data_IF_063666654052
#
_entry.id   IF_063666654052
#
_cell.length_a   1.000
_cell.length_b   1.000
_cell.length_c   1.000
_cell.angle_alpha   90.00
_cell.angle_beta   90.00
_cell.angle_gamma   90.00
#
_symmetry.space_group_name_H-M   'P 1'
#
loop_
_entity.id
_entity.type
_entity.pdbx_description
1 polymer ?
#
# COMPACT_ATOMS: atom_id res chain seq x y z
N UNK A 1 -1.09 4.60 -17.09
CA UNK A 1 -1.76 4.20 -18.04
C UNK A 1 -3.15 3.62 -18.07
N UNK A 2 -3.79 3.42 -17.13
CA UNK A 2 -5.08 3.21 -16.65
C UNK A 2 -5.97 4.19 -16.11
N UNK A 3 -5.02 5.40 -15.60
CA UNK A 3 -5.98 6.79 -15.16
C UNK A 3 -6.36 7.41 -17.00
N UNK A 4 -5.81 7.25 -17.67
CA UNK A 4 -6.05 7.96 -19.21
C UNK A 4 -7.30 7.30 -19.92
N UNK A 5 -7.45 5.70 -19.34
CA UNK A 5 -8.34 5.21 -20.80
C UNK A 5 -9.69 5.52 -19.77
N UNK A 6 -9.91 5.92 -18.28
CA UNK A 6 -11.19 5.93 -17.57
C UNK A 6 -11.94 7.31 -18.19
N UNK A 7 -10.82 8.39 -18.55
CA UNK A 7 -10.92 9.67 -18.72
C UNK A 7 -11.91 9.79 -20.17
N UNK A 8 -11.52 8.98 -21.30
CA UNK A 8 -12.16 8.89 -22.29
C UNK A 8 -13.66 8.24 -22.57
N UNK A 9 -13.55 7.36 -21.99
CA UNK A 9 -14.99 6.25 -21.52
C UNK A 9 -15.90 7.57 -20.65
N UNK A 10 -15.50 8.08 -20.00
CA UNK A 10 -16.08 9.16 -19.43
C UNK A 10 -16.68 9.95 -20.21
N UNK A 11 -15.99 10.98 -20.68
CA UNK A 11 -16.27 11.86 -21.85
C UNK A 11 -16.97 11.48 -22.62
N UNK A 12 -16.50 10.47 -23.57
CA UNK A 12 -17.90 9.31 -24.51
C UNK A 12 -19.19 9.36 -23.79
N UNK A 13 -19.58 8.98 -22.57
CA UNK A 13 -20.62 8.85 -22.20
C UNK A 13 -21.41 10.28 -21.16
N UNK A 14 -20.69 10.71 -21.61
CA UNK A 14 -21.34 12.12 -21.02
C UNK A 14 -21.46 13.02 -22.71
N UNK A 15 -20.77 12.94 -23.64
CA UNK A 15 -21.53 13.19 -24.69
C UNK A 15 -22.55 12.77 -25.01
N UNK A 16 -22.55 10.91 -25.10
CA UNK A 16 -23.56 10.13 -25.41
C UNK A 16 -24.86 11.02 -24.58
N UNK A 17 -24.76 11.13 -23.59
CA UNK A 17 -25.89 11.25 -22.51
C UNK A 17 -26.31 12.59 -22.66
N UNK A 18 -25.65 13.87 -23.37
CA UNK A 18 -25.93 15.28 -23.39
C UNK A 18 -26.69 15.21 -24.90
N UNK A 19 -26.56 14.16 -25.92
CA UNK A 19 -26.42 14.02 -27.12
C UNK A 19 -28.25 13.65 -27.35
N UNK A 20 -28.56 12.06 -26.28
CA UNK A 20 -29.26 11.51 -25.85
C UNK A 20 -30.53 12.64 -25.42
N UNK A 21 -30.26 13.37 -24.02
CA UNK A 21 -31.05 14.34 -23.70
C UNK A 21 -31.49 15.60 -24.86
N UNK A 22 -30.68 15.90 -25.60
CA UNK A 22 -31.13 17.05 -26.34
C UNK A 22 -31.94 16.40 -27.56
N UNK A 23 -32.06 15.29 -28.02
CA UNK A 23 -32.64 14.75 -29.07
C UNK A 23 -34.44 14.27 -28.82
N UNK A 24 -34.08 13.60 -27.29
CA UNK A 24 -35.65 13.30 -26.65
C UNK A 24 -36.15 14.38 -26.13
N UNK A 25 -35.44 15.79 -25.96
CA UNK A 25 -36.53 16.80 -25.69
C UNK A 25 -36.57 17.47 -26.81
N UNK A 26 -36.85 17.05 -28.14
CA UNK A 26 -37.20 17.80 -29.16
C UNK A 26 -38.79 16.69 -28.98
N UNK A 27 -38.36 15.45 -28.95
CA UNK A 27 -39.49 14.58 -28.91
C UNK A 27 -40.69 15.08 -27.96
N UNK A 28 -40.10 15.55 -26.80
CA UNK A 28 -41.44 15.61 -25.37
C UNK A 28 -41.48 17.11 -26.42
N UNK A 29 -41.36 17.76 -26.87
CA UNK A 29 -42.56 19.03 -27.34
C UNK A 29 -43.75 18.44 -27.81
N UNK A 30 -43.63 17.32 -28.37
CA UNK A 30 -45.25 16.89 -28.81
C UNK A 30 -45.81 16.31 -27.37
N UNK A 31 -45.72 16.02 -26.19
CA UNK A 31 -46.00 15.49 -25.15
C UNK A 31 -46.74 16.93 -24.32
N UNK A 32 -45.56 18.15 -24.33
CA UNK A 32 -45.92 19.26 -23.35
C UNK A 32 -46.23 20.64 -24.02
N UNK A 33 -47.72 21.15 -24.88
CA UNK A 33 -47.61 21.98 -25.76
C UNK A 33 -47.88 22.87 -24.81
N UNK A 34 -47.74 23.60 -23.62
CA UNK A 34 -47.73 24.79 -23.00
C UNK A 34 -46.13 24.90 -22.59
N UNK A 35 -44.99 23.83 -22.67
CA UNK A 35 -43.95 24.26 -22.44
C UNK A 35 -42.90 25.38 -23.18
N UNK A 36 -42.21 25.73 -22.79
CA UNK A 36 -41.15 26.21 -23.59
C UNK A 36 -40.72 25.44 -25.11
N UNK A 37 -40.38 25.94 -25.91
CA UNK A 37 -39.59 25.25 -27.03
C UNK A 37 -37.89 25.83 -26.46
N UNK A 38 -37.36 24.42 -26.42
CA UNK A 38 -35.80 24.45 -26.17
C UNK A 38 -35.09 25.17 -26.79
N UNK A 39 -34.59 26.64 -26.39
CA UNK A 39 -33.58 27.66 -26.89
C UNK A 39 -32.27 27.37 -26.33
N UNK A 40 -31.20 27.89 -27.78
CA UNK A 40 -29.86 27.84 -26.97
C UNK A 40 -29.59 27.73 -25.79
N UNK A 41 -30.37 28.35 -24.91
CA UNK A 41 -29.71 28.45 -23.75
C UNK A 41 -30.41 26.79 -23.22
N UNK A 42 -31.39 26.19 -23.20
CA UNK A 42 -32.01 25.21 -22.44
C UNK A 42 -31.36 24.20 -23.34
N UNK A 43 -30.51 24.17 -24.42
CA UNK A 43 -29.39 23.39 -25.36
C UNK A 43 -28.28 23.17 -24.46
N UNK A 44 -28.04 24.41 -23.78
CA UNK A 44 -26.80 24.78 -23.20
C UNK A 44 -26.71 23.77 -22.09
N UNK A 45 -28.01 23.79 -21.33
CA UNK A 45 -28.22 23.41 -19.95
C UNK A 45 -27.85 22.18 -20.32
N UNK A 46 -28.98 21.32 -21.29
CA UNK A 46 -28.64 19.79 -21.47
C UNK A 46 -27.10 19.15 -21.40
N UNK A 47 -26.29 20.14 -22.08
CA UNK A 47 -24.80 20.04 -22.47
C UNK A 47 -24.10 19.85 -21.37
N UNK A 48 -24.32 21.22 -20.36
CA UNK A 48 -23.62 20.92 -19.38
C UNK A 48 -24.00 19.95 -18.05
N UNK A 49 -25.48 19.69 -18.06
CA UNK A 49 -25.99 18.63 -17.09
C UNK A 49 -25.17 17.27 -17.65
N UNK A 50 -25.03 16.78 -19.13
CA UNK A 50 -24.61 16.35 -19.61
C UNK A 50 -23.08 16.02 -19.46
N UNK A 51 -21.75 17.31 -19.45
CA UNK A 51 -20.59 17.35 -19.43
C UNK A 51 -20.10 17.00 -17.85
N UNK A 52 -21.47 17.40 -16.62
CA UNK A 52 -20.78 17.32 -15.84
C UNK A 52 -20.84 15.91 -15.08
N UNK A 53 -21.03 15.11 -15.84
CA UNK A 53 -21.42 13.62 -15.22
C UNK A 53 -19.95 13.16 -15.18
N UNK A 54 -19.08 14.00 -16.18
CA UNK A 54 -17.50 13.48 -16.57
C UNK A 54 -16.68 14.13 -15.06
N UNK A 55 -17.24 14.59 -14.41
CA UNK A 55 -16.15 15.15 -13.33
C UNK A 55 -17.13 13.87 -11.81
N UNK A 56 -17.67 12.91 -12.17
CA UNK A 56 -18.70 11.95 -11.04
C UNK A 56 -17.36 11.17 -10.64
N UNK A 57 -15.95 10.64 -10.69
CA UNK A 57 -14.84 10.09 -10.67
C UNK A 57 -14.16 11.18 -9.96
N UNK A 58 -13.98 12.42 -10.13
CA UNK A 58 -12.88 13.14 -10.02
C UNK A 58 -13.59 13.68 -8.61
N UNK A 59 -14.99 14.46 -8.79
CA UNK A 59 -15.18 15.07 -7.49
C UNK A 59 -17.20 14.63 -7.84
N UNK A 60 -17.63 13.92 -7.11
CA UNK A 60 -18.99 13.57 -7.06
C UNK A 60 -20.04 14.44 -6.67
N UNK A 61 -19.30 15.06 -5.65
CA UNK A 61 -20.02 16.35 -5.29
C UNK A 61 -20.39 17.70 -6.50
N UNK A 62 -19.14 17.76 -6.82
CA UNK A 62 -19.30 19.07 -7.92
C UNK A 62 -20.23 18.60 -9.12
N UNK A 63 -20.10 17.25 -9.70
CA UNK A 63 -20.91 16.44 -10.36
C UNK A 63 -22.43 16.31 -10.27
N UNK A 64 -22.45 16.60 -9.10
CA UNK A 64 -23.98 16.51 -8.44
C UNK A 64 -24.63 17.62 -8.70
N UNK A 65 -23.96 18.78 -7.53
CA UNK A 65 -23.99 19.87 -7.80
C UNK A 65 -24.60 20.80 -9.50
N UNK A 66 -23.73 20.44 -10.01
CA UNK A 66 -23.67 20.86 -11.46
C UNK A 66 -25.16 20.19 -12.16
N UNK A 67 -25.20 19.18 -11.76
CA UNK A 67 -26.30 17.97 -12.31
C UNK A 67 -27.76 18.47 -12.17
N UNK A 68 -27.85 18.89 -11.26
CA UNK A 68 -28.87 19.31 -10.15
C UNK A 68 -29.24 20.76 -10.45
N UNK A 69 -28.46 21.69 -10.17
CA UNK A 69 -28.45 23.02 -10.54
C UNK A 69 -28.70 22.98 -11.98
N UNK A 70 -28.15 22.66 -13.24
CA UNK A 70 -28.92 22.61 -14.11
C UNK A 70 -30.14 22.07 -14.64
N UNK A 71 -30.76 20.98 -14.02
CA UNK A 71 -32.12 20.39 -13.67
C UNK A 71 -32.69 21.34 -13.30
N UNK A 72 -32.82 22.08 -12.08
CA UNK A 72 -33.33 23.01 -11.73
C UNK A 72 -33.69 24.86 -12.52
N UNK A 73 -32.77 24.86 -13.16
CA UNK A 73 -32.11 25.84 -13.48
C UNK A 73 -33.43 26.09 -14.84
N UNK A 74 -33.42 24.50 -15.79
CA UNK A 74 -34.25 24.11 -16.79
C UNK A 74 -35.49 23.96 -16.68
N UNK A 75 -35.92 23.33 -15.66
CA UNK A 75 -37.61 23.21 -14.76
C UNK A 75 -38.13 24.59 -14.69
N UNK A 76 -36.54 25.33 -13.94
CA UNK A 76 -37.40 26.68 -13.51
C UNK A 76 -38.22 27.73 -14.44
N UNK A 77 -37.04 27.97 -15.71
CA UNK A 77 -37.51 28.34 -17.15
C UNK A 77 -38.19 28.21 -17.89
N UNK A 78 -39.17 26.64 -17.45
CA UNK A 78 -40.52 25.77 -18.55
C UNK A 78 -39.89 25.28 -19.55
N UNK A 79 -38.67 24.63 -19.75
CA UNK A 79 -38.42 24.39 -21.13
C UNK A 79 -39.43 22.74 -21.33
N UNK A 80 -39.65 22.28 -22.13
CA UNK A 80 -40.04 21.08 -22.47
C UNK A 80 -39.41 20.24 -22.41
N UNK A 81 -39.36 19.43 -21.79
CA UNK A 81 -38.08 18.03 -21.84
C UNK A 81 -38.21 17.55 -19.90
N UNK A 82 -38.69 16.27 -20.43
CA UNK A 82 -38.41 15.43 -19.21
C UNK A 82 -36.99 14.68 -18.98
N UNK A 83 -36.18 14.09 -20.08
CA UNK A 83 -35.49 13.74 -20.08
C UNK A 83 -34.05 14.45 -18.90
N UNK A 84 -34.18 16.02 -19.04
CA UNK A 84 -33.57 16.28 -17.88
C UNK A 84 -33.55 16.14 -16.71
N UNK A 85 -34.62 15.35 -16.36
CA UNK A 85 -34.45 14.22 -14.86
C UNK A 85 -33.71 12.62 -14.91
N UNK A 86 -33.64 12.91 -16.19
CA UNK A 86 -32.37 11.59 -16.16
C UNK A 86 -30.96 12.29 -15.78
N UNK A 87 -31.02 13.41 -16.24
CA UNK A 87 -29.48 14.09 -15.54
C UNK A 87 -29.12 14.33 -14.47
N UNK A 88 -30.22 14.47 -13.42
CA UNK A 88 -30.20 15.00 -12.14
C UNK A 88 -30.32 13.82 -11.04
N UNK A 89 -30.49 12.60 -12.07
CA UNK A 89 -30.36 10.75 -11.17
C UNK A 89 -29.14 10.94 -11.51
N UNK A 90 -28.43 10.90 -13.09
CA UNK A 90 -27.16 10.96 -13.06
C UNK A 90 -25.92 11.10 -12.14
N UNK A 91 -26.74 12.75 -11.76
CA UNK A 91 -25.97 13.07 -10.54
C UNK A 91 -25.99 12.32 -8.93
N UNK A 92 -27.11 12.14 -9.19
CA UNK A 92 -27.47 11.51 -7.27
C UNK A 92 -26.30 10.08 -7.25
N UNK A 93 -26.84 9.08 -8.55
CA UNK A 93 -26.20 8.17 -8.66
C UNK A 93 -24.37 7.92 -8.36
N UNK A 94 -23.96 9.32 -9.26
CA UNK A 94 -22.95 9.69 -8.63
C UNK A 94 -22.01 10.22 -7.49
N UNK A 95 -23.08 10.49 -6.42
CA UNK A 95 -22.92 10.97 -5.26
C UNK A 95 -23.09 10.16 -4.29
N UNK A 96 -24.56 9.14 -4.86
CA UNK A 96 -24.21 8.16 -4.22
C UNK A 96 -22.71 6.65 -3.59
N UNK A 97 -22.40 6.92 -5.20
CA UNK A 97 -21.26 5.69 -5.51
C UNK A 97 -20.20 6.24 -5.05
N UNK A 98 -20.03 7.62 -5.03
CA UNK A 98 -18.90 8.11 -4.71
C UNK A 98 -18.79 8.88 -3.47
N UNK A 99 -19.11 9.26 -3.02
CA UNK A 99 -19.33 9.38 -0.89
C UNK A 99 -20.01 8.07 -0.36
N UNK A 100 -19.18 7.53 0.42
CA UNK A 100 -19.56 6.77 1.60
C UNK A 100 -19.81 7.09 2.57
N UNK A 101 -20.06 8.09 2.96
CA UNK A 101 -20.62 8.72 4.36
C UNK A 101 -22.02 8.92 4.25
N UNK A 102 -22.91 8.48 4.43
CA UNK A 102 -24.46 8.91 4.60
C UNK A 102 -25.01 10.33 5.07
N UNK A 103 -23.94 10.00 6.48
CA UNK A 103 -24.33 11.43 6.63
C UNK A 103 -23.81 12.82 5.62
N UNK A 104 -22.93 12.58 4.80
CA UNK A 104 -22.89 13.70 3.74
C UNK A 104 -23.96 13.64 2.28
N UNK A 105 -24.29 12.47 1.90
CA UNK A 105 -25.02 12.30 0.81
C UNK A 105 -26.29 12.72 0.63
N UNK A 106 -26.95 11.80 1.93
CA UNK A 106 -27.98 12.47 2.37
C UNK A 106 -28.87 13.72 2.62
N UNK A 107 -28.11 15.06 2.94
CA UNK A 107 -28.60 16.14 3.01
C UNK A 107 -28.97 17.13 2.07
N UNK A 108 -26.92 16.58 0.66
CA UNK A 108 -27.66 16.95 -0.80
C UNK A 108 -28.34 16.62 -1.64
N UNK A 109 -28.91 15.03 -0.94
CA UNK A 109 -29.50 14.36 -2.44
C UNK A 109 -30.91 15.37 -1.82
N UNK A 110 -30.91 15.24 -0.52
CA UNK A 110 -32.77 15.79 -0.08
C UNK A 110 -32.72 17.10 -0.40
N UNK A 111 -31.94 18.33 -0.34
CA UNK A 111 -31.98 19.72 -0.96
C UNK A 111 -32.27 19.91 -2.23
N UNK A 112 -31.34 18.80 -3.29
CA UNK A 112 -31.41 18.71 -4.94
C UNK A 112 -32.89 18.24 -5.07
N UNK A 113 -33.02 17.10 -4.36
CA UNK A 113 -34.65 16.63 -4.38
C UNK A 113 -35.76 17.99 -4.37
N UNK A 114 -35.62 18.26 -3.19
CA UNK A 114 -36.56 19.16 -3.24
C UNK A 114 -36.63 20.49 -4.04
N UNK A 115 -35.26 21.00 -4.51
CA UNK A 115 -34.87 21.90 -5.43
C UNK A 115 -35.79 21.71 -6.95
N UNK A 116 -35.60 20.24 -7.46
CA UNK A 116 -36.53 19.48 -8.16
C UNK A 116 -37.66 19.92 -8.41
N UNK A 117 -38.58 18.99 -7.15
CA UNK A 117 -39.48 19.26 -6.81
C UNK A 117 -40.14 20.70 -7.12
N UNK A 118 -39.56 21.62 -6.45
CA UNK A 118 -40.15 23.12 -6.47
C UNK A 118 -39.79 23.64 -8.04
N UNK A 119 -39.13 23.49 -8.27
CA UNK A 119 -38.33 24.00 -10.14
C UNK A 119 -39.85 23.58 -10.79
N UNK A 120 -40.49 22.24 -10.68
CA UNK A 120 -41.38 21.54 -11.50
C UNK A 120 -42.36 22.19 -11.16
N UNK A 121 -42.86 22.98 -10.68
CA UNK A 121 -44.05 23.73 -9.83
C UNK A 121 -45.26 22.53 -9.82
N UNK A 122 -46.71 22.75 -8.86
CA UNK A 122 -47.58 22.20 -8.79
C UNK A 122 -48.59 22.43 -10.23
N UNK A 123 -48.55 20.72 -10.99
CA UNK A 123 -49.27 20.57 -12.06
C UNK A 123 -50.54 20.81 -11.96
N UNK A 124 -51.37 21.51 -13.23
CA UNK A 124 -52.76 21.34 -12.80
C UNK A 124 -53.73 20.32 -13.29
N UNK A 125 -54.36 19.46 -12.34
CA UNK A 125 -54.66 18.18 -11.68
C UNK A 125 -53.52 17.12 -11.47
N UNK A 126 -53.10 17.71 -10.24
CA UNK A 126 -52.29 17.33 -9.21
C UNK A 126 -53.30 16.20 -8.97
N UNK A 127 -51.93 14.75 -9.24
CA UNK A 127 -52.10 13.20 -9.09
C UNK A 127 -50.35 13.04 -8.56
N UNK A 128 -51.02 12.76 -6.93
CA UNK A 128 -49.03 13.09 -6.18
C UNK A 128 -48.77 11.49 -6.83
N UNK A 129 -49.27 10.90 -6.97
CA UNK A 129 -49.23 9.46 -7.10
C UNK A 129 -47.83 8.90 -7.85
N UNK A 130 -47.55 9.67 -9.14
CA UNK A 130 -46.79 9.44 -10.23
C UNK A 130 -45.22 9.98 -9.83
N UNK A 131 -45.39 11.23 -9.10
CA UNK A 131 -44.12 11.99 -8.47
C UNK A 131 -43.65 11.23 -7.39
N UNK A 132 -44.44 10.76 -6.42
CA UNK A 132 -43.94 9.78 -5.85
C UNK A 132 -43.88 8.55 -6.13
N UNK A 133 -44.31 7.80 -7.21
CA UNK A 133 -43.56 6.68 -7.35
C UNK A 133 -42.34 6.73 -8.42
N UNK A 134 -42.26 7.81 -8.71
CA UNK A 134 -40.83 8.26 -9.69
C UNK A 134 -39.86 8.36 -8.36
N UNK A 135 -39.55 8.99 -7.34
CA UNK A 135 -39.06 9.25 -6.20
C UNK A 135 -38.97 8.01 -5.50
N UNK A 136 -40.08 7.13 -5.34
CA UNK A 136 -39.52 5.99 -4.54
C UNK A 136 -38.97 5.13 -5.08
N UNK A 137 -39.05 4.88 -6.45
CA UNK A 137 -38.16 4.08 -7.40
C UNK A 137 -36.41 4.36 -7.76
N UNK A 138 -36.47 6.01 -6.77
CA UNK A 138 -34.99 6.38 -7.14
C UNK A 138 -34.60 6.20 -6.41
N UNK A 139 -35.44 6.30 -5.10
CA UNK A 139 -34.66 5.96 -3.84
C UNK A 139 -34.27 4.98 -3.63
N UNK A 140 -35.09 3.52 -3.93
CA UNK A 140 -35.12 1.86 -4.11
C UNK A 140 -34.01 1.79 -5.20
N UNK A 141 -33.35 2.17 -5.93
CA UNK A 141 -32.04 2.34 -7.39
C UNK A 141 -31.22 3.10 -6.19
N UNK A 142 -31.14 4.16 -5.63
CA UNK A 142 -30.00 4.87 -5.20
C UNK A 142 -29.69 3.84 -3.46
N UNK A 143 -30.23 3.21 -2.98
CA UNK A 143 -29.96 2.05 -1.59
C UNK A 143 -29.83 1.20 -2.21
N UNK A 144 -30.35 0.11 -3.39
CA UNK A 144 -30.05 -0.78 -3.75
C UNK A 144 -28.42 -0.57 -4.65
N UNK A 145 -27.92 0.44 -5.22
CA UNK A 145 -26.96 0.15 -5.67
C UNK A 145 -25.95 0.54 -4.49
N UNK A 146 -25.94 1.30 -3.49
CA UNK A 146 -25.34 1.70 -2.20
C UNK A 146 -25.00 0.03 -1.56
N UNK A 147 -26.24 -0.46 -1.52
CA UNK A 147 -26.03 -2.19 -0.94
C UNK A 147 -25.48 -2.73 -1.99
N UNK A 148 -25.08 -2.89 -3.00
CA UNK A 148 -24.30 -3.77 -3.70
C UNK A 148 -23.08 -3.39 -3.94
N UNK A 149 -23.14 -2.15 -3.91
CA UNK A 149 -21.56 -1.76 -3.92
C UNK A 149 -20.95 -1.50 -2.32
N UNK A 150 -21.17 -1.97 -1.50
CA UNK A 150 -21.11 -2.14 -0.35
C UNK A 150 -20.54 -3.72 -0.22
N UNK A 151 -21.47 -4.66 -0.92
CA UNK A 151 -21.31 -5.81 -0.74
C UNK A 151 -19.89 -6.35 -1.73
N UNK A 152 -20.01 -5.53 -2.82
CA UNK A 152 -18.70 -5.68 -3.77
C UNK A 152 -17.62 -5.47 -3.09
N UNK A 153 -17.61 -4.36 -2.47
CA UNK A 153 -16.15 -3.97 -1.58
C UNK A 153 -15.68 -5.08 -0.35
N UNK A 154 -16.83 -5.54 0.36
CA UNK A 154 -16.70 -6.76 1.37
C UNK A 154 -16.27 -7.84 0.77
N UNK A 155 -16.97 -8.18 -0.48
CA UNK A 155 -16.26 -9.69 -1.21
C UNK A 155 -14.91 -9.41 -1.74
N UNK A 156 -14.11 -8.31 -2.06
CA UNK A 156 -13.28 -7.71 -2.84
C UNK A 156 -12.32 -8.01 -1.64
N UNK A 157 -12.44 -7.29 -0.27
CA UNK A 157 -11.91 -7.57 0.68
C UNK A 157 -11.42 -8.53 1.18
N UNK A 158 -13.06 -10.13 1.22
CA UNK A 158 -12.81 -11.02 1.45
C UNK A 158 -11.59 -12.02 0.85
N UNK A 159 -11.67 -11.69 -0.31
CA UNK A 159 -10.97 -12.14 -1.68
C UNK A 159 -9.47 -12.00 -1.49
N UNK A 160 -9.67 -10.63 -1.07
CA UNK A 160 -8.19 -10.31 -0.49
C UNK A 160 -7.48 -10.92 0.72
N UNK A 161 -8.36 -11.15 1.35
CA UNK A 161 -7.58 -11.89 2.75
C UNK A 161 -7.26 -13.25 2.68
N UNK A 162 -8.27 -13.87 1.22
CA UNK A 162 -8.09 -15.61 1.01
C UNK A 162 -6.96 -15.48 0.44
N UNK A 163 -6.61 -14.85 -1.12
CA UNK A 163 -5.14 -14.93 -1.55
C UNK A 163 -3.97 -14.28 -0.34
N UNK A 164 -4.41 -14.26 0.68
CA UNK A 164 -3.18 -13.92 1.27
C UNK A 164 -3.08 -15.36 1.82
N UNK A 165 -4.10 -15.68 2.75
CA UNK A 165 -3.73 -17.47 3.08
C UNK A 165 -3.54 -18.97 2.03
N UNK A 166 -4.13 -18.57 0.54
CA UNK A 166 -3.45 -19.10 -0.32
C UNK A 166 -1.88 -18.94 -0.53
N UNK A 167 -1.39 -17.76 -0.65
CA UNK A 167 -0.17 -17.41 -1.08
C UNK A 167 0.64 -18.63 0.07
N UNK A 168 0.26 -17.83 1.40
CA UNK A 168 1.20 -18.59 2.52
C UNK A 168 1.22 -20.06 2.59
N UNK A 169 0.17 -20.89 2.03
CA UNK A 169 0.12 -22.31 2.00
C UNK A 169 1.10 -22.59 0.99
N UNK A 170 1.35 -21.96 -0.38
CA UNK A 170 2.00 -22.14 -1.47
C UNK A 170 3.32 -21.90 -0.93
N UNK A 171 3.80 -21.12 -0.10
CA UNK A 171 5.54 -20.70 0.45
C UNK A 171 5.58 -21.72 1.33
N UNK A 172 4.56 -22.41 2.06
CA UNK A 172 4.60 -23.74 2.98
C UNK A 172 5.18 -24.31 2.41
N UNK A 173 4.54 -25.02 1.42
CA UNK A 173 5.08 -26.14 0.34
C UNK A 173 6.31 -25.87 -0.10
N UNK A 174 6.64 -24.81 -0.84
CA UNK A 174 7.77 -24.62 -1.79
C UNK A 174 8.72 -24.72 -0.65
N UNK A 175 8.58 -24.50 0.64
CA UNK A 175 9.75 -24.60 2.10
C UNK A 175 9.91 -26.18 2.29
N UNK A 176 8.53 -26.66 2.60
CA UNK A 176 8.63 -27.94 2.87
C UNK A 176 9.42 -28.85 1.60
N UNK A 177 8.98 -28.38 0.54
CA UNK A 177 10.02 -29.56 -0.76
C UNK A 177 11.26 -29.00 -0.75
N UNK A 178 11.90 -28.08 -0.35
CA UNK A 178 13.66 -27.10 -0.74
C UNK A 178 13.79 -28.34 0.42
N UNK A 179 12.84 -28.13 1.90
CA UNK A 179 13.89 -28.39 3.14
C UNK A 179 14.11 -30.36 2.84
N UNK A 180 13.07 -31.20 2.42
CA UNK A 180 12.97 -32.44 1.90
C UNK A 180 13.72 -33.10 1.12
N UNK A 181 14.29 -31.97 -0.31
CA UNK A 181 15.34 -32.64 -0.62
C UNK A 181 16.54 -31.91 -0.25
N UNK A 182 17.00 -31.06 0.41
CA UNK A 182 18.05 -30.34 1.10
C UNK A 182 18.58 -32.17 2.58
N UNK A 183 17.22 -32.08 2.57
CA UNK A 183 17.88 -33.51 4.19
C UNK A 183 17.92 -34.35 3.09
N UNK A 184 17.41 -34.95 2.15
CA UNK A 184 17.62 -36.23 1.56
C UNK A 184 19.16 -35.98 1.39
N UNK A 185 19.48 -35.19 0.28
CA UNK A 185 20.75 -35.45 0.17
C UNK A 185 22.22 -34.99 1.06
N UNK A 186 21.43 -34.29 2.13
CA UNK A 186 22.58 -34.06 3.23
C UNK A 186 22.87 -35.74 4.41
N UNK A 187 21.47 -36.41 4.22
CA UNK A 187 22.00 -38.43 4.70
C UNK A 187 22.48 -38.87 3.52
N UNK A 188 22.47 -38.87 2.13
CA UNK A 188 22.94 -39.28 1.04
C UNK A 188 24.62 -38.79 1.23
N UNK A 189 24.77 -37.57 1.37
CA UNK A 189 26.19 -36.87 1.17
C UNK A 189 26.91 -38.24 3.04
N UNK A 190 26.24 -37.99 3.96
CA UNK A 190 26.69 -38.70 5.23
C UNK A 190 26.61 -39.68 5.02
N UNK A 191 26.28 -40.48 4.17
CA UNK A 191 26.61 -42.25 3.93
C UNK A 191 27.31 -42.54 3.52
N UNK A 192 27.67 -41.62 2.50
CA UNK A 192 28.83 -41.32 1.42
C UNK A 192 30.19 -41.53 2.26
N UNK A 193 29.99 -40.30 3.27
CA UNK A 193 31.26 -39.83 3.86
C UNK A 193 31.49 -40.50 4.83
N UNK A 194 30.64 -41.59 5.74
CA UNK A 194 30.82 -42.67 6.54
C UNK A 194 31.49 -44.18 6.09
N UNK A 195 30.72 -44.32 4.74
CA UNK A 195 31.68 -45.62 3.75
C UNK A 195 33.08 -45.27 3.32
N UNK A 196 33.27 -43.69 3.05
CA UNK A 196 34.67 -43.33 2.98
C UNK A 196 35.38 -43.21 3.81
N UNK A 197 35.26 -42.93 5.26
CA UNK A 197 36.16 -42.53 6.00
C UNK A 197 37.38 -42.99 6.73
N UNK A 198 36.79 -44.65 6.61
CA UNK A 198 38.36 -45.81 6.66
C UNK A 198 39.17 -45.74 5.63
N UNK A 199 38.88 -46.06 4.24
CA UNK A 199 39.50 -45.85 2.87
C UNK A 199 39.93 -45.15 1.95
N UNK A 200 39.02 -43.90 2.33
CA UNK A 200 39.52 -42.67 1.35
C UNK A 200 39.52 -41.17 2.71
N UNK A 201 40.02 -41.39 3.26
CA UNK A 201 40.08 -39.79 4.09
C UNK A 201 39.71 -38.70 3.53
N UNK A 202 40.29 -38.34 2.74
CA UNK A 202 39.56 -37.18 1.91
C UNK A 202 38.59 -36.99 1.17
N UNK A 203 38.55 -38.05 0.26
CA UNK A 203 36.97 -37.79 -0.16
C UNK A 203 35.82 -37.81 1.30
N UNK A 204 36.06 -38.16 2.34
CA UNK A 204 35.21 -38.03 3.53
C UNK A 204 35.10 -36.78 3.56
N UNK A 205 35.95 -35.89 3.78
CA UNK A 205 36.22 -34.59 4.26
C UNK A 205 35.56 -33.93 2.81
N UNK A 206 35.58 -33.70 2.13
CA UNK A 206 34.78 -33.42 1.00
C UNK A 206 33.39 -33.50 1.04
N UNK A 207 32.89 -34.94 1.56
CA UNK A 207 31.44 -35.15 1.84
C UNK A 207 30.91 -34.28 3.22
N UNK A 208 31.74 -34.03 3.89
CA UNK A 208 31.43 -33.51 5.38
C UNK A 208 31.62 -31.71 4.66
N UNK A 209 32.35 -31.24 3.99
CA UNK A 209 32.35 -29.76 3.38
C UNK A 209 30.86 -29.64 2.60
N UNK A 210 30.53 -30.73 1.79
CA UNK A 210 29.42 -30.81 1.04
C UNK A 210 28.13 -30.53 1.91
N UNK A 211 28.35 -31.57 3.36
CA UNK A 211 26.85 -31.16 4.11
C UNK A 211 27.11 -30.31 4.95
N UNK A 212 28.40 -29.12 4.98
CA UNK A 212 28.25 -28.19 5.76
C UNK A 212 27.20 -27.19 5.08
N UNK A 213 28.13 -26.74 3.66
CA UNK A 213 27.41 -25.80 2.59
C UNK A 213 25.77 -26.17 2.51
N UNK A 214 25.31 -27.06 2.16
CA UNK A 214 23.92 -27.59 1.83
C UNK A 214 23.01 -27.10 3.19
N UNK A 215 23.63 -27.52 4.38
CA UNK A 215 22.94 -27.48 5.71
C UNK A 215 23.35 -25.64 6.05
N UNK A 216 23.96 -24.83 5.79
CA UNK A 216 23.92 -23.51 5.78
C UNK A 216 23.60 -23.03 4.45
N UNK A 217 23.12 -22.79 3.40
CA UNK A 217 22.27 -22.65 2.54
C UNK A 217 20.69 -22.97 2.86
N UNK A 218 20.71 -24.36 3.04
CA UNK A 218 18.98 -24.96 3.43
C UNK A 218 18.62 -23.64 4.60
N UNK A 219 19.27 -23.39 5.65
CA UNK A 219 19.27 -22.49 6.78
C UNK A 219 18.55 -21.41 6.46
N UNK A 220 19.73 -20.64 5.25
CA UNK A 220 19.63 -19.15 4.85
C UNK A 220 18.34 -19.41 3.93
N UNK A 221 17.71 -20.36 3.56
CA UNK A 221 16.58 -20.60 2.37
C UNK A 221 15.10 -20.64 3.30
N UNK A 222 15.29 -21.28 4.44
CA UNK A 222 14.47 -21.38 5.56
C UNK A 222 14.00 -19.30 6.47
N UNK A 223 15.16 -18.85 6.65
CA UNK A 223 14.98 -17.65 7.60
C UNK A 223 14.32 -17.02 6.63
N UNK A 224 15.08 -16.56 5.35
CA UNK A 224 14.32 -15.45 4.39
C UNK A 224 13.08 -16.33 4.09
N UNK A 225 12.47 -17.01 3.78
CA UNK A 225 10.97 -17.17 3.84
C UNK A 225 10.31 -16.96 4.87
N UNK A 226 11.07 -17.11 6.24
CA UNK A 226 10.59 -17.07 7.58
C UNK A 226 9.81 -15.28 7.43
N UNK A 227 11.16 -14.72 6.84
CA UNK A 227 11.08 -13.33 7.29
C UNK A 227 9.98 -12.76 6.51
N UNK A 228 9.68 -13.33 4.87
CA UNK A 228 8.74 -12.71 4.30
C UNK A 228 7.28 -12.91 4.77
N UNK A 229 6.96 -14.39 5.65
CA UNK A 229 6.03 -14.70 6.31
C UNK A 229 5.64 -14.06 7.78
N UNK A 230 6.70 -13.58 8.38
CA UNK A 230 6.79 -13.03 9.75
C UNK A 230 6.38 -11.33 9.17
N UNK A 231 6.63 -10.94 7.90
CA UNK A 231 6.46 -9.49 7.87
C UNK A 231 5.21 -9.26 7.31
N UNK A 232 4.19 -10.19 7.39
CA UNK A 232 2.89 -9.88 7.41
C UNK A 232 1.73 -10.78 8.28
N UNK A 233 2.46 -10.99 9.32
CA UNK A 233 1.51 -12.03 10.42
C UNK A 233 1.01 -10.36 12.03
N UNK A 234 -0.03 -10.71 11.57
CA UNK A 234 -0.85 -9.89 13.17
C UNK A 234 -0.48 -10.60 14.63
N UNK A 235 0.83 -10.64 14.81
CA UNK A 235 1.14 -11.07 16.02
C UNK A 235 1.14 -9.50 16.34
N UNK A 236 0.43 -9.66 18.26
CA UNK A 236 0.53 -8.26 18.64
C UNK A 236 1.95 -7.88 18.80
N UNK A 237 2.08 -6.21 18.37
CA UNK A 237 3.40 -6.16 18.09
C UNK A 237 4.10 -6.83 19.44
N UNK A 238 5.11 -7.42 19.52
CA UNK A 238 6.35 -7.13 20.45
C UNK A 238 6.89 -5.74 20.13
N UNK A 239 6.93 -4.78 21.13
CA UNK A 239 7.47 -3.35 21.06
C UNK A 239 8.46 -3.74 19.94
N UNK A 240 8.60 -2.67 19.18
CA UNK A 240 9.27 -2.93 18.18
C UNK A 240 10.45 -3.21 18.61
N UNK A 241 11.85 -3.75 18.28
CA UNK A 241 13.32 -3.63 18.65
C UNK A 241 13.95 -2.42 18.61
N UNK A 242 14.29 -2.00 19.63
CA UNK A 242 14.48 -0.87 19.63
C UNK A 242 15.97 -0.45 20.50
N UNK A 243 16.35 0.93 20.48
CA UNK A 243 18.06 0.59 21.65
C UNK A 243 18.10 0.40 22.82
N UNK A 244 17.42 0.76 23.59
CA UNK A 244 16.91 -0.30 24.76
C UNK A 244 17.76 -2.19 24.84
N UNK A 245 17.20 -2.32 23.18
CA UNK A 245 17.64 -3.80 22.83
C UNK A 245 18.77 -4.18 22.48
N UNK A 246 19.78 -2.85 22.84
CA UNK A 246 20.98 -3.21 22.06
C UNK A 246 22.12 -4.43 23.22
N UNK A 247 22.08 -4.20 24.35
CA UNK A 247 22.94 -4.89 25.30
C UNK A 247 22.56 -6.25 25.21
N UNK A 248 21.10 -6.56 25.17
CA UNK A 248 20.54 -7.86 24.96
C UNK A 248 21.30 -8.64 23.76
N UNK A 249 21.43 -7.83 22.34
CA UNK A 249 21.68 -7.98 20.89
C UNK A 249 23.07 -8.27 20.76
N UNK A 250 23.83 -7.44 21.98
CA UNK A 250 25.69 -7.44 21.98
C UNK A 250 25.77 -8.76 22.65
N UNK A 251 25.19 -8.54 24.22
CA UNK A 251 25.19 -10.14 24.83
C UNK A 251 25.48 -11.65 24.04
N UNK A 252 24.14 -11.43 23.04
CA UNK A 252 23.84 -12.90 22.46
C UNK A 252 25.09 -13.25 21.55
N UNK A 253 25.53 -11.70 20.86
CA UNK A 253 26.64 -12.00 19.78
C UNK A 253 27.79 -12.49 20.02
N UNK A 254 28.81 -12.06 21.81
CA UNK A 254 29.45 -12.07 22.39
C UNK A 254 29.37 -13.96 23.00
N UNK A 255 28.09 -14.30 23.04
CA UNK A 255 28.13 -15.59 23.45
C UNK A 255 27.92 -16.60 22.24
N UNK A 256 27.77 -16.13 20.92
CA UNK A 256 28.17 -16.62 19.87
C UNK A 256 29.85 -16.75 19.61
N UNK A 257 30.82 -15.84 20.31
CA UNK A 257 31.99 -15.73 20.25
C UNK A 257 32.75 -14.57 19.26
N UNK A 258 31.63 -13.68 19.51
CA UNK A 258 32.41 -12.36 18.42
C UNK A 258 32.87 -11.46 19.74
N UNK A 259 33.67 -11.29 19.79
CA UNK A 259 34.65 -9.95 20.88
C UNK A 259 33.43 -8.59 20.72
N UNK A 260 32.49 -8.20 21.02
CA UNK A 260 32.19 -6.90 21.32
C UNK A 260 31.85 -5.82 22.28
N UNK A 261 32.65 -4.84 21.96
CA UNK A 261 32.87 -3.79 22.61
C UNK A 261 31.31 -2.56 22.11
N UNK A 262 30.76 -1.97 23.66
CA UNK A 262 29.91 -1.38 22.93
C UNK A 262 29.63 -0.08 23.73
N UNK A 263 29.33 1.11 23.51
CA UNK A 263 29.48 2.84 24.06
C UNK A 263 28.19 3.23 23.26
N UNK A 264 27.43 3.96 24.24
CA UNK A 264 25.85 4.25 24.09
C UNK A 264 25.86 5.49 24.97
N UNK A 265 25.84 6.86 24.01
CA UNK A 265 25.80 8.20 24.66
C UNK A 265 24.74 9.08 24.04
N UNK A 266 23.88 8.98 24.56
CA UNK A 266 23.08 9.46 24.35
C UNK A 266 22.24 11.03 24.72
N UNK A 267 23.47 11.37 25.08
CA UNK A 267 23.80 12.74 26.10
C UNK A 267 22.03 12.76 26.34
N UNK A 268 20.96 12.06 27.27
CA UNK A 268 19.70 11.92 27.92
C UNK A 268 18.90 12.59 26.73
N UNK A 269 19.19 12.53 25.38
CA UNK A 269 18.25 12.68 24.08
C UNK A 269 16.78 11.65 24.20
N UNK A 270 15.90 12.30 24.10
CA UNK A 270 14.90 11.23 23.54
C UNK A 270 14.69 11.20 21.98
N UNK A 271 14.98 9.59 21.60
CA UNK A 271 15.30 9.05 20.54
C UNK A 271 13.73 8.57 19.91
N UNK A 272 13.01 9.00 19.07
CA UNK A 272 12.01 8.56 18.48
C UNK A 272 11.83 7.41 18.00
N UNK A 273 10.39 6.28 18.55
CA UNK A 273 10.71 4.77 18.04
C UNK A 273 10.97 4.56 16.59
N UNK A 274 10.81 5.39 15.66
CA UNK A 274 11.33 5.20 14.27
C UNK A 274 12.89 4.65 14.56
N UNK A 275 13.57 5.83 14.95
CA UNK A 275 14.65 6.08 14.56
C UNK A 275 15.60 5.06 15.77
N UNK A 276 15.26 4.81 16.65
CA UNK A 276 15.39 3.91 17.49
C UNK A 276 15.34 2.37 17.12
N UNK A 277 14.26 2.26 16.49
CA UNK A 277 13.94 0.94 15.68
C UNK A 277 14.87 0.46 14.64
N UNK A 278 15.19 1.72 13.92
CA UNK A 278 16.24 1.74 12.65
C UNK A 278 17.84 1.90 12.92
N UNK A 279 17.84 2.23 13.87
CA UNK A 279 19.11 2.06 14.79
C UNK A 279 19.51 0.77 14.89
N UNK A 280 18.66 -0.24 16.09
CA UNK A 280 18.91 -1.29 16.47
C UNK A 280 18.98 -2.05 15.33
N UNK A 281 18.49 -2.41 14.04
CA UNK A 281 18.55 -2.48 12.89
C UNK A 281 19.73 -2.66 12.00
N UNK A 282 19.76 -1.55 12.11
CA UNK A 282 21.74 -1.22 11.53
C UNK A 282 22.43 -1.78 12.12
N UNK A 283 22.33 -1.47 13.87
CA UNK A 283 23.33 -2.43 14.52
C UNK A 283 23.54 -4.17 14.60
N UNK A 284 22.50 -4.26 14.21
CA UNK A 284 21.88 -5.79 14.29
C UNK A 284 22.41 -6.87 12.74
N UNK A 285 22.12 -6.07 11.54
CA UNK A 285 22.89 -5.91 10.42
C UNK A 285 24.37 -5.92 10.40
N UNK A 286 24.92 -5.26 11.01
CA UNK A 286 26.32 -4.79 10.84
C UNK A 286 26.85 -6.07 11.59
N UNK A 287 26.67 -6.49 12.89
CA UNK A 287 27.03 -7.57 13.80
C UNK A 287 27.04 -8.55 13.15
N UNK A 288 25.84 -9.04 12.18
CA UNK A 288 25.41 -10.40 11.82
C UNK A 288 26.05 -10.21 10.46
N UNK A 289 26.48 -9.16 9.71
CA UNK A 289 27.78 -9.41 8.56
C UNK A 289 29.08 -9.56 9.21
N UNK A 290 29.57 -9.18 10.33
CA UNK A 290 31.00 -9.33 10.99
C UNK A 290 31.21 -10.96 11.25
N UNK A 291 30.05 -11.36 11.97
CA UNK A 291 30.06 -13.03 12.66
C UNK A 291 29.94 -13.35 10.97
N UNK A 292 29.26 -13.13 10.01
CA UNK A 292 29.73 -13.98 8.88
C UNK A 292 30.94 -13.79 7.85
N UNK A 293 31.52 -12.14 7.61
CA UNK A 293 32.77 -11.94 7.08
C UNK A 293 34.00 -11.64 7.74
N UNK A 294 33.91 -11.38 8.77
CA UNK A 294 34.75 -10.85 9.24
C UNK A 294 36.21 -11.58 9.62
N UNK A 295 35.76 -13.09 9.70
CA UNK A 295 36.93 -14.05 10.20
C UNK A 295 37.31 -14.53 11.63
N UNK A 296 37.73 -15.99 11.38
CA UNK A 296 38.10 -16.18 13.17
C UNK A 296 38.88 -15.20 13.84
N UNK A 297 38.38 -15.28 15.23
CA UNK A 297 39.40 -14.16 16.11
C UNK A 297 38.92 -12.93 15.84
N UNK A 298 38.35 -12.09 15.35
CA UNK A 298 37.83 -10.99 14.60
C UNK A 298 36.98 -10.35 15.83
N UNK A 299 37.48 -8.96 16.25
CA UNK A 299 36.38 -8.22 16.95
C UNK A 299 35.55 -7.26 16.45
N UNK A 300 34.33 -6.70 17.06
CA UNK A 300 33.58 -5.34 16.57
C UNK A 300 34.19 -4.36 17.45
N UNK A 301 33.48 -2.95 17.56
CA UNK A 301 33.43 -1.68 18.48
C UNK A 301 32.18 -1.34 17.71
N UNK A 302 30.86 -1.23 18.02
CA UNK A 302 29.87 -0.49 18.32
C UNK A 302 29.69 0.85 18.89
N UNK A 303 29.58 1.82 17.93
CA UNK A 303 29.57 3.48 19.24
C UNK A 303 28.05 3.79 18.39
N UNK A 304 27.21 4.16 19.35
CA UNK A 304 25.82 4.81 18.88
C UNK A 304 25.49 6.03 20.03
N UNK A 305 25.82 7.10 19.25
CA UNK A 305 25.86 8.38 20.15
C UNK A 305 24.87 9.43 19.42
N UNK A 306 24.64 10.56 20.00
CA UNK A 306 24.06 11.88 19.92
C UNK A 306 25.12 12.56 18.90
N UNK A 307 24.96 13.57 18.21
CA UNK A 307 25.36 14.97 17.79
C UNK A 307 24.87 15.69 16.09
N UNK A 308 24.98 16.33 17.08
CA UNK A 308 24.16 18.00 16.40
C UNK A 308 22.79 17.95 16.02
N UNK A 309 22.08 16.97 16.66
CA UNK A 309 21.19 16.80 16.58
C UNK A 309 20.50 15.59 15.52
N UNK A 310 21.87 14.66 15.25
CA UNK A 310 21.63 13.23 14.62
C UNK A 310 21.89 12.42 15.65
N UNK A 311 21.18 11.46 15.39
CA UNK A 311 21.79 10.28 15.93
C UNK A 311 23.13 9.53 15.32
N UNK A 312 23.99 9.07 15.50
CA UNK A 312 25.32 8.80 14.70
C UNK A 312 25.51 6.98 15.57
N UNK A 313 25.92 6.56 14.38
CA UNK A 313 25.84 4.93 14.81
C UNK A 313 27.24 4.51 13.65
N UNK A 314 28.02 3.80 14.48
CA UNK A 314 29.43 3.53 13.90
C UNK A 314 29.79 2.24 14.47
N UNK A 315 29.88 1.05 13.59
CA UNK A 315 30.21 -0.16 13.57
C UNK A 315 31.24 -0.47 12.89
N UNK A 316 32.34 -1.14 13.41
CA UNK A 316 33.67 -1.45 13.15
C UNK A 316 34.49 -2.60 13.44
N UNK A 317 34.98 -3.49 12.70
CA UNK A 317 35.25 -4.31 12.41
C UNK A 317 36.98 -4.48 12.34
N UNK A 318 37.86 -5.50 12.89
CA UNK A 318 39.03 -5.50 12.69
C UNK A 318 39.67 -6.95 12.29
N UNK A 319 38.31 -7.05 10.99
CA UNK A 319 38.49 -8.71 10.84
C UNK A 319 38.94 -8.34 9.36
N UNK A 320 39.35 -9.53 8.50
CA UNK A 320 39.95 -9.52 7.46
C UNK A 320 39.88 -8.42 6.06
N UNK A 321 38.41 -8.41 6.19
CA UNK A 321 37.72 -7.15 5.62
C UNK A 321 37.57 -7.72 4.09
N UNK A 322 36.70 -7.26 3.23
CA UNK A 322 36.51 -7.21 1.65
C UNK A 322 38.22 -6.82 1.27
N UNK A 323 39.04 -7.67 1.15
CA UNK A 323 40.23 -6.93 0.26
C UNK A 323 40.27 -6.19 -0.75
N UNK A 324 39.27 -6.33 -1.50
CA UNK A 324 38.28 -5.64 -2.70
C UNK A 324 37.24 -4.91 -2.72
N UNK A 325 37.96 -3.83 -3.23
CA UNK A 325 35.93 -2.31 -3.39
C UNK A 325 35.16 -3.60 -3.58
N UNK A 326 34.08 -3.74 -3.10
CA UNK A 326 32.77 -4.41 -3.34
C UNK A 326 31.92 -3.91 -4.77
N UNK A 327 31.98 -4.67 -5.34
CA UNK A 327 31.63 -3.91 -6.95
C UNK A 327 30.28 -4.41 -7.34
N UNK A 328 29.59 -4.53 -6.02
CA UNK A 328 27.89 -4.79 -6.26
C UNK A 328 27.54 -4.71 -4.48
N UNK A 329 26.91 -4.23 -3.60
CA UNK A 329 26.37 -4.12 -2.45
C UNK A 329 25.80 -4.97 -2.59
N UNK A 330 25.66 -6.30 -1.62
CA UNK A 330 24.95 -7.29 -1.20
C UNK A 330 23.95 -7.10 -0.81
N UNK A 331 22.79 -8.09 -1.13
CA UNK A 331 21.23 -7.84 -0.67
C UNK A 331 21.11 -6.88 0.71
N UNK A 332 21.39 -7.22 1.58
CA UNK A 332 21.69 -6.48 2.84
C UNK A 332 22.13 -4.89 2.96
N UNK A 333 22.96 -4.86 2.60
CA UNK A 333 23.27 -3.48 2.53
C UNK A 333 22.81 -2.67 1.78
N UNK A 334 22.26 -3.17 0.74
CA UNK A 334 21.36 -2.48 -0.14
C UNK A 334 19.97 -2.00 0.74
N UNK A 335 19.50 -2.97 1.43
CA UNK A 335 17.85 -2.85 2.19
C UNK A 335 18.53 -2.43 3.37
N UNK A 336 19.78 -1.92 4.05
CA UNK A 336 20.24 -1.39 5.05
C UNK A 336 20.03 0.25 4.58
N UNK A 337 20.54 0.64 3.80
CA UNK A 337 20.97 2.23 2.82
C UNK A 337 19.24 2.15 2.67
N UNK A 338 17.97 1.52 1.95
CA UNK A 338 16.78 2.23 1.89
C UNK A 338 15.76 2.25 2.82
N UNK A 339 16.35 1.40 3.98
CA UNK A 339 15.32 1.74 5.54
C UNK A 339 16.37 3.20 5.62
N UNK A 340 17.50 3.73 5.73
CA UNK A 340 17.88 4.70 6.59
C UNK A 340 17.82 6.00 5.71
N UNK A 341 17.55 5.84 4.27
CA UNK A 341 16.80 6.66 3.24
C UNK A 341 15.65 6.92 3.48
N UNK A 342 14.63 6.10 4.16
CA UNK A 342 13.02 5.94 4.40
C UNK A 342 12.92 6.93 5.49
N UNK A 343 13.39 6.96 6.64
CA UNK A 343 13.60 7.71 7.74
C UNK A 343 14.53 9.32 7.61
N UNK A 344 15.37 9.54 6.12
CA UNK A 344 15.90 10.85 6.08
C UNK A 344 17.53 10.51 6.51
N UNK A 345 17.80 9.60 6.79
CA UNK A 345 19.42 9.03 7.27
C UNK A 345 20.04 8.93 5.90
N UNK A 346 21.56 9.03 6.50
CA UNK A 346 22.26 8.83 5.71
C UNK A 346 23.14 7.44 6.08
N UNK A 347 23.82 6.24 5.19
CA UNK A 347 24.66 5.56 5.53
C UNK A 347 25.41 5.21 5.02
N UNK A 348 27.29 4.88 5.31
CA UNK A 348 28.15 4.56 4.41
C UNK A 348 28.73 3.50 4.95
N UNK A 349 28.89 2.25 3.76
CA UNK A 349 29.26 1.00 4.77
C UNK A 349 30.56 0.36 3.28
N UNK A 350 31.91 0.45 4.15
CA UNK A 350 33.14 -0.08 3.75
C UNK A 350 33.93 -0.75 4.20
N UNK A 351 35.08 -1.38 3.45
CA UNK A 351 36.33 -2.17 3.99
C UNK A 351 37.20 -0.38 4.64
N UNK A 352 37.71 -0.56 5.59
CA UNK A 352 38.62 0.28 7.04
C UNK A 352 39.93 0.65 5.95
N UNK A 353 40.26 1.72 6.37
CA UNK A 353 41.62 1.94 5.93
C UNK A 353 42.62 1.23 6.16
N UNK A 354 42.37 0.73 7.57
CA UNK A 354 43.52 -0.06 8.84
C UNK A 354 43.10 -2.04 8.35
N UNK A 355 42.12 -2.20 7.87
CA UNK A 355 41.72 -3.28 8.19
C UNK A 355 40.52 -3.41 8.23
N UNK A 356 39.55 -4.70 8.29
CA UNK A 356 38.20 -4.76 8.43
C UNK A 356 37.28 -3.84 8.07
N UNK A 357 35.80 -3.82 8.24
CA UNK A 357 35.20 -3.64 7.79
C UNK A 357 34.22 -2.12 8.56
N UNK A 358 33.38 -1.12 7.82
CA UNK A 358 33.07 -0.13 8.63
C UNK A 358 31.57 0.07 7.87
N UNK A 359 30.35 0.35 9.02
CA UNK A 359 29.15 1.04 8.78
C UNK A 359 29.04 2.03 9.75
N UNK A 360 29.12 3.35 9.16
CA UNK A 360 28.54 4.48 9.67
C UNK A 360 27.07 4.95 9.12
N UNK A 361 26.46 5.14 9.84
CA UNK A 361 24.62 5.80 9.59
C UNK A 361 24.27 6.96 10.57
N UNK A 362 23.65 8.02 9.92
CA UNK A 362 23.57 9.28 11.01
C UNK A 362 22.36 9.20 10.41
N UNK A 363 21.15 9.54 11.45
CA UNK A 363 19.89 9.62 11.79
C UNK A 363 19.21 10.33 12.20
N UNK A 364 18.15 11.57 11.65
CA UNK A 364 17.78 12.87 12.27
C UNK A 364 16.74 12.95 13.29
N UNK A 365 17.72 13.05 14.12
CA UNK A 365 16.09 13.14 15.79
C UNK A 365 15.38 14.11 15.51
N UNK A 366 14.69 14.58 14.17
CA UNK A 366 13.88 15.40 14.08
C UNK A 366 14.33 17.07 14.74
N UNK A 367 14.12 17.96 13.45
CA UNK A 367 14.07 19.33 13.71
C UNK A 367 13.37 20.13 15.07
N UNK A 368 14.49 20.78 15.47
CA UNK A 368 13.28 21.55 16.54
C UNK A 368 11.96 22.05 16.60
N UNK A 369 11.08 21.64 17.08
CA UNK A 369 9.63 22.06 16.60
C UNK A 369 9.49 23.56 17.53
#
# INVERSE_FOLDING_TARGET
MMMRAGSAVDVATAVIFATFMALMSQVARVTQPEARPVTALGLALLVVCGLALALRRINPLLAFTLTVGTAVAYLGLRFAGWPIYLGAFAGLLALVSGVTEARVWVPFASIGGLGVAVATGPPEGWQPAPMITIAAVWAAVAVLTARATQVRRRLAEEEAVGKVAEERLRIARELHDVLSHSLATISLQAGVGLHLLSDRPEQAREALHAIRQLSTDALAQARAALTVVRGTSEDPPRAAPDLAGLDALVTSVREAGLGVDLATDLDGHAVPDVISATAYRIVQEALTNVMRHAGPGASARVHVGTVDGWLEIDVADDGIGAAEPIRAPGHGLRGLAERVAAVGGEVRAGPAPSGGFTVHARLPLGAKR
#
